data_IF_342867521573
#
_entry.id   IF_342867521573
#
_cell.length_a   1.000
_cell.length_b   1.000
_cell.length_c   1.000
_cell.angle_alpha   90.00
_cell.angle_beta   90.00
_cell.angle_gamma   90.00
#
_symmetry.space_group_name_H-M   'P 1'
#
loop_
_entity.id
_entity.type
_entity.pdbx_description
1 polymer ?
#
# COMPACT_ATOMS: atom_id res chain seq x y z
N UNK A 1 -21.41 -1.70 -13.02
CA UNK A 1 -22.98 -1.69 -12.57
C UNK A 1 -22.69 -2.25 -10.97
N UNK A 2 -22.43 -3.19 -10.85
CA UNK A 2 -22.84 -4.38 -9.49
C UNK A 2 -21.98 -3.51 -8.46
N UNK A 3 -21.38 -2.47 -8.17
CA UNK A 3 -20.84 -1.76 -6.75
C UNK A 3 -21.08 -0.58 -7.24
N UNK A 4 -21.34 0.53 -8.00
CA UNK A 4 -21.67 1.69 -8.54
C UNK A 4 -22.66 2.21 -7.15
N UNK A 5 -23.78 1.52 -6.33
CA UNK A 5 -24.74 2.14 -5.48
C UNK A 5 -23.85 1.90 -4.39
N UNK A 6 -23.06 1.14 -3.60
CA UNK A 6 -22.61 1.12 -3.09
C UNK A 6 -21.78 2.29 -2.09
N UNK A 7 -22.48 2.53 -1.53
CA UNK A 7 -21.18 3.94 -0.15
C UNK A 7 -20.05 3.02 0.67
N UNK A 8 -20.08 1.91 0.79
CA UNK A 8 -18.56 1.53 1.13
C UNK A 8 -17.41 1.65 0.25
N UNK A 9 -18.24 1.79 -0.92
CA UNK A 9 -16.72 1.42 -1.82
C UNK A 9 -16.28 3.10 -2.28
N UNK A 10 -15.43 3.72 -1.77
CA UNK A 10 -14.86 5.25 -1.65
C UNK A 10 -14.39 5.76 -3.08
N UNK A 11 -13.38 4.65 -3.76
CA UNK A 11 -12.46 4.85 -4.34
C UNK A 11 -12.30 3.64 -5.77
N UNK A 12 -12.20 3.83 -6.67
CA UNK A 12 -11.16 2.74 -7.64
C UNK A 12 -10.09 2.64 -7.83
N UNK A 13 -9.60 1.43 -7.95
CA UNK A 13 -8.53 0.99 -8.26
C UNK A 13 -8.23 -0.01 -9.26
N UNK A 14 -8.34 0.56 -10.62
CA UNK A 14 -8.25 -0.22 -11.83
C UNK A 14 -7.17 -1.33 -12.16
N UNK A 15 -5.87 -0.95 -11.72
CA UNK A 15 -4.51 -1.35 -11.78
C UNK A 15 -3.82 -1.88 -10.40
N UNK A 16 -3.38 -2.62 -10.59
CA UNK A 16 -2.14 -3.03 -9.94
C UNK A 16 -0.97 -3.22 -9.64
N UNK A 17 0.35 -3.24 -9.34
CA UNK A 17 1.49 -3.18 -9.46
C UNK A 17 2.00 -3.20 -11.16
N UNK A 18 1.65 -2.09 -11.74
CA UNK A 18 2.09 -2.06 -13.23
C UNK A 18 3.48 -1.25 -13.23
N UNK A 19 4.38 -2.06 -13.63
CA UNK A 19 5.79 -1.66 -13.31
C UNK A 19 5.91 -1.01 -15.16
N UNK A 20 6.32 0.00 -15.16
CA UNK A 20 7.20 0.13 -16.22
C UNK A 20 8.80 -0.77 -16.45
N UNK A 21 8.57 -1.73 -16.93
CA UNK A 21 9.99 -2.51 -17.09
C UNK A 21 10.66 -1.81 -18.40
N UNK A 22 11.80 -0.91 -17.61
CA UNK A 22 12.66 -0.08 -18.85
C UNK A 22 13.68 -1.63 -19.60
N UNK A 23 13.65 -2.44 -19.00
CA UNK A 23 14.27 -3.65 -19.65
C UNK A 23 14.28 -4.89 -20.46
N UNK A 24 12.42 -4.54 -20.26
CA UNK A 24 11.89 -5.70 -21.65
C UNK A 24 10.57 -4.95 -22.28
N UNK A 25 10.90 -4.00 -23.34
CA UNK A 25 10.09 -2.98 -24.44
C UNK A 25 9.04 -4.13 -24.71
N UNK A 26 8.44 -5.58 -24.70
CA UNK A 26 7.88 -6.03 -25.31
C UNK A 26 7.14 -6.34 -23.27
N UNK A 27 7.34 -6.17 -22.31
CA UNK A 27 6.42 -6.44 -21.39
C UNK A 27 6.46 -4.92 -20.58
N UNK A 28 6.89 -4.02 -20.93
CA UNK A 28 6.99 -2.15 -20.44
C UNK A 28 5.65 -1.96 -20.90
N UNK A 29 4.85 -1.20 -19.64
CA UNK A 29 3.30 -0.75 -19.60
C UNK A 29 3.67 0.56 -20.17
N UNK A 30 3.42 1.57 -21.07
CA UNK A 30 2.97 2.52 -21.59
C UNK A 30 2.22 3.35 -20.58
N UNK A 31 3.11 4.42 -19.90
CA UNK A 31 2.31 5.94 -19.14
C UNK A 31 0.73 5.79 -20.00
N UNK A 32 0.64 5.59 -21.33
CA UNK A 32 -0.44 5.90 -21.93
C UNK A 32 -1.75 5.14 -21.69
N UNK A 33 -1.01 3.75 -20.96
CA UNK A 33 -2.02 2.69 -21.08
C UNK A 33 -2.90 3.24 -19.72
N UNK A 34 -1.89 3.58 -18.83
CA UNK A 34 -2.29 3.84 -17.67
C UNK A 34 -3.52 4.94 -17.70
N UNK A 35 -3.01 5.89 -18.18
CA UNK A 35 -3.96 7.14 -18.59
C UNK A 35 -5.32 7.03 -19.19
N UNK A 36 -5.19 6.02 -20.00
CA UNK A 36 -6.19 5.57 -20.94
C UNK A 36 -7.29 4.59 -19.46
N UNK A 37 -6.64 3.61 -18.84
CA UNK A 37 -7.43 2.99 -17.67
C UNK A 37 -8.06 3.42 -17.02
N UNK A 38 -7.47 5.00 -16.35
CA UNK A 38 -7.76 5.84 -15.54
C UNK A 38 -8.50 6.59 -15.77
N UNK A 39 -8.79 7.00 -17.22
CA UNK A 39 -9.78 7.77 -18.03
C UNK A 39 -11.09 7.13 -18.45
N UNK A 40 -10.60 5.78 -18.86
CA UNK A 40 -11.91 5.09 -18.76
C UNK A 40 -12.82 4.64 -17.56
N UNK A 41 -12.06 4.44 -16.53
CA UNK A 41 -12.73 4.74 -15.15
C UNK A 41 -13.72 5.53 -14.40
N UNK A 42 -12.80 6.94 -14.76
CA UNK A 42 -13.79 8.51 -14.48
C UNK A 42 -14.97 8.57 -15.57
N UNK A 43 -14.56 7.63 -16.63
CA UNK A 43 -16.24 8.26 -17.42
C UNK A 43 -16.80 7.14 -16.92
N UNK A 44 -16.64 6.19 -16.54
CA UNK A 44 -17.98 5.22 -15.98
C UNK A 44 -18.05 5.55 -14.71
N UNK A 45 -17.50 6.46 -13.41
CA UNK A 45 -17.56 6.66 -12.33
C UNK A 45 -17.18 8.14 -12.07
N UNK A 46 -17.71 9.40 -12.64
CA UNK A 46 -16.70 10.80 -12.28
C UNK A 46 -16.99 11.13 -10.87
N UNK A 47 -17.46 10.42 -9.76
CA UNK A 47 -18.03 10.87 -8.67
C UNK A 47 -17.35 10.07 -7.57
N UNK A 48 -16.46 9.53 -7.76
CA UNK A 48 -15.51 8.55 -6.81
C UNK A 48 -14.14 9.23 -7.40
N UNK A 49 -13.12 9.25 -6.31
CA UNK A 49 -11.34 9.12 -6.75
C UNK A 49 -10.95 7.94 -6.98
N UNK A 50 -9.99 7.99 -8.40
CA UNK A 50 -9.57 7.06 -9.26
C UNK A 50 -8.49 6.74 -8.83
N UNK A 51 -7.35 5.47 -8.29
CA UNK A 51 -6.06 5.76 -7.86
C UNK A 51 -5.50 4.62 -9.02
N UNK A 52 -5.12 5.31 -10.04
CA UNK A 52 -4.80 5.26 -11.69
C UNK A 52 -3.72 3.62 -11.53
N UNK A 53 -2.96 3.61 -10.51
CA UNK A 53 -2.28 2.36 -10.45
C UNK A 53 -1.87 1.80 -9.08
N UNK A 54 -1.98 0.98 -8.07
CA UNK A 54 -1.80 0.49 -6.83
C UNK A 54 -0.14 0.33 -6.85
N UNK A 55 0.83 0.92 -6.23
CA UNK A 55 2.16 0.74 -5.72
C UNK A 55 2.53 0.41 -7.04
N UNK A 56 2.25 0.95 -8.52
CA UNK A 56 3.46 1.06 -9.83
C UNK A 56 3.35 1.89 -10.34
N UNK A 57 4.29 2.16 -11.28
CA UNK A 57 4.41 3.39 -12.30
C UNK A 57 3.36 4.46 -12.15
N UNK A 58 3.02 5.92 -11.85
CA UNK A 58 1.57 6.12 -12.17
C UNK A 58 1.89 6.85 -13.90
N UNK A 59 0.15 7.43 -13.86
CA UNK A 59 0.25 8.28 -15.67
C UNK A 59 0.76 9.36 -15.15
N UNK A 60 -0.40 10.42 -16.00
CA UNK A 60 -0.06 11.56 -15.62
C UNK A 60 -1.28 12.09 -14.94
N UNK A 61 -1.89 11.33 -14.50
CA UNK A 61 -3.21 11.41 -13.85
C UNK A 61 -3.95 10.32 -12.55
N UNK A 62 -3.81 11.28 -11.88
CA UNK A 62 -4.33 10.08 -10.64
C UNK A 62 -4.91 10.57 -9.78
N UNK A 63 -5.96 10.43 -8.74
CA UNK A 63 -6.32 11.41 -7.87
C UNK A 63 -6.35 11.05 -6.41
N UNK A 64 -4.98 9.92 -5.98
CA UNK A 64 -4.29 9.32 -5.48
C UNK A 64 -2.81 9.58 -5.68
N UNK A 65 -2.13 9.56 -5.04
CA UNK A 65 -0.55 9.14 -5.19
C UNK A 65 -0.12 8.31 -4.27
N UNK A 66 -0.65 6.83 -4.79
CA UNK A 66 -0.51 5.42 -3.87
C UNK A 66 0.95 5.05 -4.12
N UNK A 67 1.23 3.90 -2.95
CA UNK A 67 2.86 3.14 -3.18
C UNK A 67 2.69 2.26 -2.43
N UNK A 68 3.60 1.02 -2.82
CA UNK A 68 3.53 0.29 -1.82
C UNK A 68 5.38 0.52 -1.03
N UNK A 69 5.60 -0.21 0.00
CA UNK A 69 6.73 -0.27 0.94
C UNK A 69 6.88 -1.34 1.64
N UNK A 70 7.40 -2.56 1.10
CA UNK A 70 7.94 -3.61 1.91
C UNK A 70 8.81 -3.45 3.28
N UNK A 71 9.68 -2.69 2.81
CA UNK A 71 10.90 -2.44 3.77
C UNK A 71 10.75 -2.30 5.49
N UNK A 72 11.66 -2.99 5.79
CA UNK A 72 11.71 -2.92 7.53
C UNK A 72 11.65 -0.98 8.04
N UNK A 73 11.31 -1.25 9.07
CA UNK A 73 10.97 0.24 9.90
C UNK A 73 11.42 1.53 9.20
N UNK A 74 12.73 1.74 9.50
CA UNK A 74 13.73 2.36 9.58
C UNK A 74 13.55 2.77 8.29
N UNK A 75 13.87 1.97 7.42
CA UNK A 75 13.95 2.37 5.75
C UNK A 75 12.68 3.05 5.71
N UNK A 76 11.84 2.50 5.95
CA UNK A 76 10.12 3.03 6.05
C UNK A 76 9.93 4.00 6.03
N UNK A 77 9.97 4.33 7.34
CA UNK A 77 10.33 5.83 7.66
C UNK A 77 11.01 6.69 6.77
N UNK A 78 12.40 6.35 5.98
CA UNK A 78 12.91 7.21 5.58
C UNK A 78 12.67 7.89 4.54
N UNK A 79 11.71 6.57 3.91
CA UNK A 79 11.17 6.86 2.61
C UNK A 79 9.62 7.49 2.99
N UNK A 80 9.01 7.72 4.08
CA UNK A 80 7.86 8.17 4.07
C UNK A 80 8.48 9.70 3.81
N UNK A 81 9.19 10.10 4.66
CA UNK A 81 9.70 11.26 5.27
C UNK A 81 10.27 11.94 3.56
N UNK A 82 10.66 11.38 2.85
CA UNK A 82 11.06 11.25 1.59
C UNK A 82 9.73 11.46 0.30
N UNK A 83 8.64 10.55 0.76
CA UNK A 83 7.53 11.06 0.16
C UNK A 83 6.70 12.53 0.47
N UNK A 84 6.89 12.58 1.91
CA UNK A 84 6.48 13.98 2.72
C UNK A 84 6.75 15.23 1.74
N UNK A 85 7.89 15.18 0.84
CA UNK A 85 9.03 16.26 0.92
C UNK A 85 8.76 16.00 -0.89
N UNK A 86 7.58 15.24 -1.45
CA UNK A 86 7.68 14.90 -2.97
C UNK A 86 8.95 13.80 -3.45
N UNK A 87 9.71 13.36 -2.55
CA UNK A 87 10.68 12.42 -3.12
C UNK A 87 10.56 11.12 -3.22
N UNK A 88 9.77 10.53 -4.51
CA UNK A 88 9.62 9.04 -4.72
C UNK A 88 10.44 8.04 -5.58
N UNK A 89 11.78 8.59 -5.61
CA UNK A 89 12.75 7.88 -6.22
C UNK A 89 13.14 6.29 -6.09
N UNK A 90 12.08 5.97 -4.83
CA UNK A 90 12.51 4.64 -3.88
C UNK A 90 11.65 3.75 -4.55
N UNK A 91 10.88 3.66 -5.57
CA UNK A 91 9.96 3.04 -5.86
C UNK A 91 9.57 2.97 -7.42
N UNK A 92 10.37 3.83 -8.05
CA UNK A 92 9.37 4.11 -9.66
C UNK A 92 8.19 4.75 -9.89
N UNK A 93 7.67 5.25 -8.84
CA UNK A 93 6.15 5.68 -8.81
C UNK A 93 5.76 6.66 -10.42
N UNK A 94 7.47 7.38 -10.38
CA UNK A 94 7.19 8.77 -11.63
C UNK A 94 8.26 8.14 -12.68
N UNK A 95 8.03 8.37 -13.72
CA UNK A 95 9.06 8.12 -14.95
C UNK A 95 10.07 9.84 -14.89
N UNK A 96 10.94 9.33 -14.63
CA UNK A 96 12.22 10.46 -14.69
C UNK A 96 12.07 10.99 -16.26
N UNK A 97 11.98 12.47 -16.21
CA UNK A 97 12.46 13.09 -17.63
C UNK A 97 10.89 13.44 -18.16
N UNK A 98 9.97 13.36 -17.99
CA UNK A 98 8.75 13.18 -19.12
C UNK A 98 7.73 13.98 -18.21
N UNK A 99 7.69 14.90 -17.31
CA UNK A 99 7.18 15.82 -16.80
C UNK A 99 6.29 15.11 -15.92
N UNK A 100 6.23 13.89 -15.60
CA UNK A 100 5.10 13.01 -14.71
C UNK A 100 5.61 13.24 -13.39
N UNK A 101 5.07 13.45 -12.21
CA UNK A 101 5.61 13.91 -11.24
C UNK A 101 4.45 14.28 -10.18
N UNK A 102 4.44 13.87 -8.66
CA UNK A 102 3.93 14.37 -7.67
C UNK A 102 3.19 15.69 -7.85
N UNK A 103 2.03 15.90 -7.31
CA UNK A 103 1.29 17.13 -7.96
C UNK A 103 0.10 17.81 -6.41
N UNK A 104 0.79 17.07 -5.56
CA UNK A 104 -0.33 16.99 -4.38
C UNK A 104 -1.24 16.86 -4.03
N UNK A 105 -1.40 15.46 -4.30
CA UNK A 105 -2.41 14.32 -4.25
C UNK A 105 -2.39 13.66 -3.02
N UNK A 106 -3.65 13.33 -2.61
CA UNK A 106 -3.25 12.64 -1.16
C UNK A 106 -2.63 11.39 -1.14
N UNK A 107 -1.71 11.12 -0.37
CA UNK A 107 -0.60 9.97 -0.09
C UNK A 107 -1.39 8.74 0.55
N UNK A 108 -1.35 7.76 -0.03
CA UNK A 108 -1.91 6.65 0.24
C UNK A 108 -0.99 5.20 0.44
N UNK A 109 -0.60 5.01 1.35
CA UNK A 109 0.72 3.19 1.36
C UNK A 109 -0.33 2.36 1.59
N UNK A 110 -0.90 1.43 0.45
CA UNK A 110 -1.79 0.96 -0.09
C UNK A 110 -1.59 -0.41 0.63
N UNK A 111 0.20 -1.08 0.59
CA UNK A 111 0.59 -1.68 1.09
C UNK A 111 2.09 -1.70 1.82
N UNK A 112 1.60 -2.23 2.90
CA UNK A 112 3.33 -2.30 3.65
C UNK A 112 2.83 -3.46 4.70
N UNK A 113 4.64 -4.21 5.00
CA UNK A 113 4.43 -4.78 6.12
C UNK A 113 4.88 -6.26 5.38
N UNK A 114 4.22 -7.44 4.92
CA UNK A 114 3.89 -8.43 4.06
C UNK A 114 5.60 -9.49 5.05
N UNK A 115 5.38 -9.49 6.20
CA UNK A 115 6.33 -10.09 7.02
C UNK A 115 5.70 -11.65 7.80
N UNK A 116 6.53 -12.17 7.44
CA UNK A 116 6.41 -14.25 7.96
C UNK A 116 6.78 -14.00 9.29
N UNK A 117 6.46 -14.68 9.98
CA UNK A 117 6.69 -15.55 11.34
C UNK A 117 6.90 -16.93 11.34
N UNK A 118 8.14 -17.33 10.97
CA UNK A 118 8.76 -18.70 11.20
C UNK A 118 7.95 -19.50 10.02
N UNK A 119 8.42 -20.73 9.75
CA UNK A 119 8.03 -21.54 9.18
C UNK A 119 8.01 -21.97 7.67
N UNK A 120 8.24 -22.01 6.56
CA UNK A 120 8.60 -22.76 5.05
C UNK A 120 7.78 -21.56 4.13
N UNK A 121 6.85 -20.69 4.54
CA UNK A 121 6.45 -19.59 3.81
C UNK A 121 6.96 -18.68 3.62
N UNK A 122 6.48 -17.62 2.14
CA UNK A 122 7.28 -16.84 2.12
C UNK A 122 6.46 -14.64 2.17
N UNK A 123 7.57 -14.56 2.40
CA UNK A 123 7.17 -12.95 3.19
C UNK A 123 8.55 -12.20 2.33
N UNK A 124 7.92 -10.90 2.31
CA UNK A 124 8.93 -9.49 1.92
C UNK A 124 10.08 -9.87 3.34
N UNK A 125 9.80 -10.20 4.28
CA UNK A 125 10.85 -10.10 5.37
C UNK A 125 10.31 -11.13 6.08
N UNK A 126 11.32 -11.81 7.48
CA UNK A 126 10.78 -12.43 8.29
C UNK A 126 11.12 -12.12 9.77
N UNK A 127 10.05 -12.06 10.70
CA UNK A 127 10.27 -12.20 12.23
C UNK A 127 10.40 -13.03 12.64
N UNK A 128 11.80 -13.62 13.94
CA UNK A 128 12.25 -14.56 14.30
C UNK A 128 11.36 -14.84 15.42
N UNK A 129 10.42 -14.14 15.72
CA UNK A 129 9.32 -14.71 16.89
C UNK A 129 7.85 -13.89 16.68
N UNK A 130 6.74 -14.20 17.06
CA UNK A 130 5.37 -13.40 17.30
C UNK A 130 5.80 -12.10 18.44
N UNK A 131 6.47 -11.94 19.43
CA UNK A 131 6.96 -10.65 19.60
C UNK A 131 7.31 -9.67 19.00
N UNK A 132 8.66 -10.16 17.98
CA UNK A 132 9.01 -9.57 17.45
C UNK A 132 8.27 -8.89 16.54
N UNK A 133 7.48 -9.63 15.37
CA UNK A 133 6.85 -9.25 14.59
C UNK A 133 5.71 -8.41 15.24
N UNK A 134 4.84 -8.30 16.61
CA UNK A 134 4.00 -7.97 17.46
C UNK A 134 4.54 -6.27 17.52
N UNK A 135 5.53 -6.48 18.31
CA UNK A 135 6.47 -5.03 18.75
C UNK A 135 6.67 -4.21 16.98
N UNK A 136 7.43 -4.74 16.11
CA UNK A 136 7.85 -4.06 14.67
C UNK A 136 6.47 -3.61 14.49
N UNK A 137 5.05 -4.45 14.34
CA UNK A 137 3.79 -4.22 13.88
C UNK A 137 3.41 -2.74 14.77
N UNK A 138 3.86 -3.04 16.31
CA UNK A 138 2.89 -1.41 16.30
C UNK A 138 3.84 -1.05 16.70
N UNK A 139 4.65 -0.45 16.33
CA UNK A 139 5.60 0.58 16.00
C UNK A 139 5.64 1.24 14.72
N UNK A 140 5.45 0.42 13.96
CA UNK A 140 5.26 0.31 12.40
C UNK A 140 3.90 1.54 12.18
N UNK A 141 2.80 0.72 12.77
CA UNK A 141 1.17 1.55 13.07
C UNK A 141 1.10 2.50 13.41
N UNK A 142 2.07 2.74 14.57
CA UNK A 142 1.68 3.72 15.76
C UNK A 142 2.52 5.25 14.89
N UNK A 143 3.33 5.24 14.08
CA UNK A 143 4.25 6.00 13.04
C UNK A 143 3.29 6.40 12.33
N UNK A 144 3.00 5.53 11.43
CA UNK A 144 1.93 5.73 10.76
C UNK A 144 0.33 6.45 10.72
N UNK A 145 -0.20 6.47 11.74
CA UNK A 145 -1.22 7.23 12.30
C UNK A 145 -0.46 8.16 12.94
N UNK A 146 1.09 8.55 13.36
CA UNK A 146 1.52 9.65 13.75
C UNK A 146 1.78 10.91 12.23
N UNK A 147 1.29 10.25 11.10
CA UNK A 147 1.64 10.74 9.91
C UNK A 147 0.79 11.92 9.18
N UNK A 148 0.23 12.89 9.44
CA UNK A 148 -0.88 13.53 9.38
C UNK A 148 -0.93 14.47 8.23
N UNK A 149 0.31 13.84 7.17
CA UNK A 149 0.43 13.93 5.57
C UNK A 149 -0.52 12.64 4.72
N UNK A 150 -0.07 11.41 5.79
CA UNK A 150 -0.47 10.22 4.60
C UNK A 150 -2.21 9.99 5.09
N UNK A 151 -3.29 9.97 3.94
CA UNK A 151 -4.37 10.03 4.13
C UNK A 151 -5.12 8.18 4.43
N UNK A 152 -4.13 7.12 4.12
CA UNK A 152 -4.28 6.01 4.55
C UNK A 152 -3.32 5.09 4.44
N UNK A 153 -3.43 4.04 4.99
CA UNK A 153 -2.28 2.62 4.80
C UNK A 153 -3.39 1.49 5.00
N UNK A 154 -2.80 0.36 4.73
CA UNK A 154 -3.36 -1.20 4.50
C UNK A 154 -2.12 -1.80 4.83
N UNK A 155 -1.85 -2.70 5.85
CA UNK A 155 -1.26 -3.88 6.17
C UNK A 155 -1.62 -5.27 4.71
N UNK A 156 -0.27 -6.02 4.65
CA UNK A 156 -0.51 -6.54 3.68
C UNK A 156 0.23 -7.72 4.02
N UNK A 157 -0.65 -9.03 4.71
CA UNK A 157 -2.03 -8.63 3.92
C UNK A 157 -2.89 -9.54 5.73
N UNK A 158 -4.15 -9.37 5.60
CA UNK A 158 -4.58 -10.14 6.33
C UNK A 158 -4.84 -11.67 6.62
N UNK A 159 -4.75 -12.50 5.45
CA UNK A 159 -5.01 -13.81 5.18
C UNK A 159 -3.53 -14.05 4.63
N UNK A 160 -2.92 -15.49 5.02
CA UNK A 160 -2.35 -16.23 4.54
C UNK A 160 -2.93 -16.45 2.64
N UNK A 161 -2.08 -16.57 1.91
CA UNK A 161 -2.56 -16.84 0.19
C UNK A 161 -1.34 -17.84 -0.07
N UNK A 162 -1.80 -18.82 0.19
CA UNK A 162 -1.25 -20.38 -0.35
C UNK A 162 0.80 -20.27 0.35
N UNK A 163 1.39 -20.10 -0.53
CA UNK A 163 3.05 -20.12 0.05
C UNK A 163 3.21 -18.31 0.74
N UNK A 164 2.37 -17.80 0.46
CA UNK A 164 2.86 -16.44 0.96
C UNK A 164 1.90 -16.06 2.22
N UNK A 165 3.16 -16.50 2.98
CA UNK A 165 2.68 -16.64 4.67
C UNK A 165 2.68 -15.34 5.73
N UNK A 166 2.19 -14.27 4.99
CA UNK A 166 2.57 -13.16 5.83
C UNK A 166 1.04 -12.33 6.17
N UNK A 167 -0.07 -13.38 6.61
CA UNK A 167 -1.12 -12.70 6.78
C UNK A 167 -1.58 -12.68 8.60
N UNK A 168 -2.31 -12.06 8.72
CA UNK A 168 -2.35 -11.56 10.57
C UNK A 168 -3.04 -13.06 10.88
N UNK A 169 -3.66 -14.33 9.65
CA UNK A 169 -4.67 -15.17 9.59
C UNK A 169 -4.05 -16.32 8.85
N UNK A 170 -3.93 -17.10 9.32
CA UNK A 170 -3.96 -18.19 8.52
C UNK A 170 -4.64 -18.39 7.02
N UNK A 171 -3.97 -19.04 5.77
CA UNK A 171 -5.43 -19.28 5.04
C UNK A 171 -6.61 -19.54 5.40
N UNK A 172 -6.73 -20.57 6.53
CA UNK A 172 -8.32 -20.95 6.76
C UNK A 172 -8.73 -20.19 8.01
N UNK A 173 -8.20 -18.87 7.86
CA UNK A 173 -8.88 -17.57 8.81
C UNK A 173 -9.07 -17.90 10.21
N UNK A 174 -8.00 -18.64 11.03
CA UNK A 174 -7.90 -18.77 12.07
C UNK A 174 -6.53 -18.26 12.63
N UNK A 175 -6.62 -16.95 13.74
CA UNK A 175 -5.60 -16.11 14.30
C UNK A 175 -4.02 -16.79 13.95
N UNK A 176 -3.37 -16.36 13.64
CA UNK A 176 -1.93 -16.91 13.87
C UNK A 176 -0.79 -16.78 15.25
N UNK A 177 -1.42 -15.76 15.69
CA UNK A 177 -0.74 -14.98 16.72
C UNK A 177 -1.78 -15.22 18.01
N UNK A 178 -1.06 -15.25 19.23
CA UNK A 178 -1.68 -15.16 20.39
C UNK A 178 -3.10 -14.67 20.96
N UNK A 179 -3.83 -14.39 21.69
CA UNK A 179 -4.43 -13.92 21.94
C UNK A 179 -4.31 -12.01 22.76
N UNK A 180 -3.07 -12.59 23.21
CA UNK A 180 -2.30 -10.83 23.40
C UNK A 180 -1.52 -10.79 22.47
N UNK A 181 -1.15 -11.57 21.34
CA UNK A 181 -0.18 -10.62 20.31
C UNK A 181 -1.80 -10.07 19.07
N UNK A 182 -2.70 -10.24 19.16
CA UNK A 182 -3.68 -9.98 18.73
C UNK A 182 -4.40 -9.16 18.94
N UNK A 183 -4.53 -8.80 20.45
CA UNK A 183 -5.01 -7.48 21.13
C UNK A 183 -4.44 -6.47 20.71
N UNK A 184 -3.22 -6.67 20.89
CA UNK A 184 -1.82 -5.95 20.51
C UNK A 184 -2.13 -5.45 19.18
N UNK A 185 -2.07 -6.18 18.10
CA UNK A 185 -2.07 -5.90 16.99
C UNK A 185 -3.63 -4.55 16.95
N UNK A 186 -4.79 -5.38 17.10
CA UNK A 186 -5.78 -4.34 17.27
C UNK A 186 -5.94 -3.36 17.92
N UNK A 187 -5.17 -3.13 19.08
CA UNK A 187 -5.39 -1.93 19.74
C UNK A 187 -4.28 -0.77 19.11
N UNK A 188 -3.40 -1.25 18.49
CA UNK A 188 -2.53 -0.23 17.42
C UNK A 188 -3.31 0.27 16.51
N UNK A 189 -4.12 -0.79 15.54
CA UNK A 189 -4.93 0.17 14.58
C UNK A 189 -6.25 0.41 14.94
N UNK A 190 -6.65 0.70 16.30
CA UNK A 190 -7.67 1.66 17.19
C UNK A 190 -6.83 2.61 17.64
N UNK A 191 -5.45 3.23 17.06
CA UNK A 191 -5.28 4.52 18.03
C UNK A 191 -5.61 5.61 17.01
N UNK A 192 -5.71 6.94 17.78
CA UNK A 192 -6.47 7.82 16.96
C UNK A 192 -5.18 8.42 15.81
N UNK A 193 -5.75 8.41 14.63
CA UNK A 193 -5.03 8.81 13.28
C UNK A 193 -4.37 10.99 13.51
N UNK A 194 -3.45 11.02 13.11
CA UNK A 194 -3.01 12.71 12.91
C UNK A 194 -3.87 13.43 12.42
N UNK A 195 -4.06 12.80 11.43
CA UNK A 195 -4.99 13.01 9.93
C UNK A 195 -6.50 13.51 10.50
N UNK A 196 -6.83 12.75 11.71
CA UNK A 196 -8.24 13.35 12.06
C UNK A 196 -8.03 14.73 13.29
N UNK A 197 -7.17 15.23 13.80
CA UNK A 197 -7.20 16.05 14.40
C UNK A 197 -6.89 17.62 13.96
#
# INVERSE_FOLDING_TARGET
ERDFNRPSVITWCPLNEVWDDLDDARLGRDVRFVDAVYSFTKALDPTRPCVDVSGGTHGNRTDVADFHCYDVFEKLKERMEGAFRGQFDFMQMYREGEGIGYKGEPLNLSEFGGVSVGGDGWGYETAGSEEQFVADYERTVRYLLSCGQLSGFCYTQLYDVEQEQNGLYTYGRKPKFSEEGMRRIRAANEAPAAIEK
#
